data_IF_231608718923
#
_entry.id   IF_231608718923
#
_cell.length_a   1.000
_cell.length_b   1.000
_cell.length_c   1.000
_cell.angle_alpha   90.00
_cell.angle_beta   90.00
_cell.angle_gamma   90.00
#
_symmetry.space_group_name_H-M   'P 1'
#
loop_
_entity.id
_entity.type
_entity.pdbx_description
1 polymer ?
#
# COMPACT_ATOMS: atom_id res chain seq x y z
N UNK A 1 10.99 -18.98 -40.61
CA UNK A 1 10.09 -17.48 -41.06
C UNK A 1 8.72 -18.16 -40.13
N UNK A 2 8.42 -18.37 -38.97
CA UNK A 2 7.72 -18.87 -38.32
C UNK A 2 6.11 -17.59 -37.47
N UNK A 3 5.36 -17.34 -37.88
CA UNK A 3 4.56 -16.70 -37.53
C UNK A 3 4.38 -17.23 -36.16
N UNK A 4 3.89 -16.27 -35.17
CA UNK A 4 3.27 -16.52 -33.55
C UNK A 4 2.05 -16.25 -33.85
N UNK A 5 0.44 -16.93 -33.53
CA UNK A 5 -0.24 -16.37 -33.84
C UNK A 5 -1.07 -15.99 -32.15
N UNK A 6 -1.44 -15.09 -32.11
CA UNK A 6 -1.93 -14.22 -30.85
C UNK A 6 -3.45 -14.72 -30.39
N UNK A 7 -3.06 -15.51 -29.23
CA UNK A 7 -4.74 -16.27 -28.69
C UNK A 7 -5.05 -15.04 -27.80
N UNK A 8 -6.07 -14.43 -28.26
CA UNK A 8 -6.94 -13.45 -26.85
C UNK A 8 -8.28 -13.94 -26.63
N UNK A 9 -8.12 -13.95 -25.05
CA UNK A 9 -8.35 -14.73 -24.38
C UNK A 9 -9.74 -13.56 -23.92
N UNK A 10 -10.90 -13.80 -24.44
CA UNK A 10 -11.99 -12.84 -23.93
C UNK A 10 -13.02 -13.93 -22.56
N UNK A 11 -12.86 -13.04 -21.74
CA UNK A 11 -13.42 -12.89 -20.37
C UNK A 11 -14.77 -12.12 -20.79
N UNK A 12 -15.99 -13.32 -20.65
CA UNK A 12 -17.33 -13.31 -20.60
C UNK A 12 -17.78 -13.29 -19.26
N UNK A 13 -18.52 -12.35 -18.62
CA UNK A 13 -18.96 -11.96 -17.44
C UNK A 13 -20.85 -12.11 -17.46
N UNK A 14 -20.72 -13.48 -17.37
CA UNK A 14 -22.90 -13.66 -17.18
C UNK A 14 -22.87 -14.07 -15.74
N UNK A 15 -23.30 -12.85 -15.34
CA UNK A 15 -24.04 -12.98 -13.79
C UNK A 15 -25.64 -12.86 -14.62
N UNK A 16 -26.82 -13.76 -15.01
CA UNK A 16 -27.94 -13.62 -14.98
C UNK A 16 -28.43 -13.97 -13.15
N UNK A 17 -29.27 -13.36 -12.75
CA UNK A 17 -29.55 -13.25 -11.76
C UNK A 17 -31.34 -13.18 -11.92
N UNK A 18 -32.06 -14.26 -12.03
CA UNK A 18 -33.80 -14.60 -12.05
C UNK A 18 -33.90 -14.22 -10.77
N UNK A 19 -34.84 -13.20 -10.27
CA UNK A 19 -35.61 -13.04 -9.33
C UNK A 19 -37.05 -13.44 -9.28
N UNK A 20 -37.49 -13.99 -8.61
CA UNK A 20 -38.72 -14.67 -8.18
C UNK A 20 -40.02 -13.33 -8.12
N UNK A 21 -40.94 -13.19 -8.81
CA UNK A 21 -41.90 -12.44 -8.78
C UNK A 21 -42.34 -12.76 -7.52
N UNK A 22 -43.34 -11.60 -7.33
CA UNK A 22 -44.44 -11.57 -6.37
C UNK A 22 -44.66 -11.51 -4.34
N UNK A 23 -44.54 -10.89 -3.99
CA UNK A 23 -45.46 -10.67 -2.39
C UNK A 23 -45.76 -9.17 -2.39
N UNK A 24 -46.99 -9.55 -2.76
CA UNK A 24 -48.01 -7.91 -2.40
C UNK A 24 -47.71 -7.75 -0.83
N UNK A 25 -47.30 -6.79 -0.40
CA UNK A 25 -47.41 -5.83 0.85
C UNK A 25 -48.02 -5.09 0.67
N UNK A 26 -49.07 -4.06 1.14
CA UNK A 26 -49.49 -2.96 1.39
C UNK A 26 -48.42 -2.01 2.33
N UNK A 27 -47.91 -1.42 1.59
CA UNK A 27 -46.41 -0.03 2.14
C UNK A 27 -47.72 0.77 2.66
N UNK A 28 -48.33 1.37 4.38
CA UNK A 28 -48.48 2.45 4.20
C UNK A 28 -47.04 3.54 4.31
N UNK A 29 -47.09 4.41 3.74
CA UNK A 29 -46.63 5.40 3.83
C UNK A 29 -46.57 6.49 5.44
N UNK A 30 -45.22 6.68 6.00
CA UNK A 30 -45.59 6.99 6.98
C UNK A 30 -45.55 8.50 6.48
N UNK A 31 -45.88 9.08 8.08
CA UNK A 31 -46.59 10.94 7.69
C UNK A 31 -44.84 11.57 7.48
N UNK A 32 -44.41 12.45 6.26
CA UNK A 32 -43.69 13.25 5.94
C UNK A 32 -43.51 14.60 7.09
N UNK A 33 -42.88 14.14 8.01
CA UNK A 33 -42.50 14.98 9.19
C UNK A 33 -41.28 15.75 8.00
N UNK A 34 -40.93 17.10 7.92
CA UNK A 34 -40.19 18.30 7.27
C UNK A 34 -38.65 17.81 7.36
N UNK A 35 -37.53 17.71 6.37
CA UNK A 35 -36.49 17.89 5.86
C UNK A 35 -35.76 19.23 6.82
N UNK A 36 -35.14 19.04 7.77
CA UNK A 36 -34.48 19.31 8.33
C UNK A 36 -33.20 19.61 6.95
N UNK A 37 -33.25 21.16 6.28
CA UNK A 37 -32.00 21.23 5.62
C UNK A 37 -30.71 21.29 6.15
N UNK A 38 -30.04 20.63 6.68
CA UNK A 38 -28.95 20.86 7.32
C UNK A 38 -28.14 21.10 6.32
N UNK A 39 -27.59 22.30 5.96
CA UNK A 39 -26.58 22.78 5.19
C UNK A 39 -25.20 22.12 5.54
N UNK A 40 -24.82 21.04 5.31
CA UNK A 40 -23.22 20.84 5.20
C UNK A 40 -22.56 21.94 4.75
N UNK A 41 -21.88 22.67 5.60
CA UNK A 41 -20.94 23.48 5.53
C UNK A 41 -19.62 22.69 4.52
N UNK A 42 -19.39 23.53 2.90
CA UNK A 42 -18.17 22.69 2.38
C UNK A 42 -16.84 22.33 3.48
N UNK A 43 -16.64 21.37 3.63
CA UNK A 43 -15.09 20.77 4.31
C UNK A 43 -14.27 21.23 3.01
N UNK A 44 -13.44 22.26 3.46
CA UNK A 44 -12.70 22.93 3.02
C UNK A 44 -11.68 21.73 2.34
N UNK A 45 -11.93 21.29 1.19
CA UNK A 45 -10.71 20.46 0.40
C UNK A 45 -9.31 20.59 0.39
N UNK A 46 -8.87 22.01 0.56
CA UNK A 46 -7.45 22.27 0.42
C UNK A 46 -6.45 22.13 1.58
N UNK A 47 -7.14 21.50 3.05
CA UNK A 47 -5.87 21.04 3.53
C UNK A 47 -5.57 19.42 3.37
N UNK A 48 -6.59 18.55 3.30
CA UNK A 48 -5.93 17.55 2.68
C UNK A 48 -4.85 17.15 1.95
N UNK A 49 -4.89 17.79 0.79
CA UNK A 49 -3.90 18.37 -0.47
C UNK A 49 -2.73 18.55 0.28
N UNK A 50 -2.17 18.81 0.70
CA UNK A 50 -0.38 19.68 1.15
C UNK A 50 0.24 18.64 1.47
N UNK A 51 -0.24 17.74 2.30
CA UNK A 51 1.17 16.34 2.91
C UNK A 51 1.60 15.72 1.79
N UNK A 52 0.56 15.04 0.83
CA UNK A 52 1.31 14.25 -0.30
C UNK A 52 2.41 15.70 -1.06
N UNK A 53 1.66 16.35 -1.75
CA UNK A 53 2.39 17.44 -2.86
C UNK A 53 3.64 17.08 -2.37
N UNK A 54 4.41 17.49 -1.34
CA UNK A 54 5.74 17.55 -0.87
C UNK A 54 6.44 15.82 -1.12
N UNK A 55 5.68 14.96 -0.71
CA UNK A 55 6.37 13.71 -1.10
C UNK A 55 5.99 13.71 -2.46
N UNK A 56 5.28 13.44 -3.52
CA UNK A 56 5.19 13.71 -5.02
C UNK A 56 6.58 14.06 -5.67
N UNK A 57 6.74 15.73 -4.94
CA UNK A 57 7.73 16.48 -5.29
C UNK A 57 9.28 15.46 -4.78
N UNK A 58 9.18 15.30 -3.36
CA UNK A 58 10.35 14.14 -3.09
C UNK A 58 10.74 13.41 -3.70
N UNK A 59 10.05 12.34 -4.60
CA UNK A 59 10.11 11.31 -5.53
C UNK A 59 10.43 11.92 -6.80
N UNK A 60 9.79 13.13 -7.66
CA UNK A 60 10.81 13.54 -8.63
C UNK A 60 12.03 14.31 -8.05
N UNK A 61 12.38 14.75 -6.64
CA UNK A 61 14.20 14.97 -6.57
C UNK A 61 15.09 13.89 -6.45
N UNK A 62 14.08 12.75 -5.87
CA UNK A 62 15.44 11.68 -5.80
C UNK A 62 16.01 10.81 -6.89
N UNK A 63 15.35 10.96 -8.21
CA UNK A 63 16.03 10.66 -9.48
C UNK A 63 16.94 11.60 -10.08
N UNK A 64 16.52 12.94 -9.61
CA UNK A 64 17.60 13.70 -10.16
C UNK A 64 18.93 14.61 -9.51
N UNK A 65 18.57 14.12 -7.92
CA UNK A 65 20.15 14.81 -7.33
C UNK A 65 20.15 13.83 -6.06
N UNK A 66 21.40 13.86 -6.60
CA UNK A 66 22.63 12.61 -6.00
C UNK A 66 22.90 13.25 -4.86
N UNK A 67 22.71 14.12 -4.19
CA UNK A 67 22.77 14.84 -2.78
C UNK A 67 22.02 14.15 -1.78
N UNK A 68 20.71 13.61 -2.30
CA UNK A 68 19.91 12.87 -1.94
C UNK A 68 20.28 11.40 -1.30
N UNK A 69 20.69 10.72 -1.73
CA UNK A 69 21.44 9.35 -1.82
C UNK A 69 21.97 9.20 -0.57
N UNK A 70 21.94 8.15 -0.06
CA UNK A 70 23.05 7.44 0.49
C UNK A 70 24.62 7.29 -0.02
N UNK A 71 25.42 7.04 0.67
CA UNK A 71 26.66 7.47 0.15
C UNK A 71 26.94 5.54 -0.44
N UNK A 72 27.35 5.79 -1.80
CA UNK A 72 27.36 4.60 -2.61
C UNK A 72 26.40 4.00 -2.86
N UNK A 73 24.66 4.15 -2.64
CA UNK A 73 24.11 4.21 -3.38
C UNK A 73 23.58 3.91 -4.88
N UNK A 74 22.77 2.88 -5.41
CA UNK A 74 22.40 3.25 -6.87
C UNK A 74 21.40 4.43 -6.93
N UNK A 75 21.37 5.26 -8.36
CA UNK A 75 20.64 6.03 -8.34
C UNK A 75 18.93 5.34 -8.41
N UNK A 76 18.47 6.14 -8.17
CA UNK A 76 16.89 5.47 -7.86
C UNK A 76 16.25 5.23 -9.30
N UNK A 77 16.42 4.17 -10.10
CA UNK A 77 15.67 3.79 -11.85
C UNK A 77 14.01 4.44 -12.01
N UNK A 78 13.98 4.45 -12.85
CA UNK A 78 12.65 5.20 -13.63
C UNK A 78 11.56 4.21 -13.17
N UNK A 79 11.77 3.13 -13.30
CA UNK A 79 10.82 2.14 -12.82
C UNK A 79 10.35 1.72 -10.89
N UNK A 80 11.58 2.03 -10.39
CA UNK A 80 11.58 2.00 -9.14
C UNK A 80 10.87 3.66 -8.45
N UNK A 81 11.17 4.67 -9.49
CA UNK A 81 10.31 5.82 -9.21
C UNK A 81 8.71 5.92 -9.68
N UNK A 82 8.30 4.95 -10.92
CA UNK A 82 7.03 4.67 -10.77
C UNK A 82 6.01 4.18 -10.16
N UNK A 83 6.53 3.35 -9.74
CA UNK A 83 5.95 2.22 -8.44
C UNK A 83 5.76 3.10 -7.02
N UNK A 84 6.54 3.93 -7.03
CA UNK A 84 6.43 4.85 -5.69
C UNK A 84 5.45 6.05 -5.51
N UNK A 85 5.39 6.58 -6.92
CA UNK A 85 4.47 6.88 -7.20
C UNK A 85 2.98 6.38 -7.11
N UNK A 86 3.10 5.46 -7.90
CA UNK A 86 1.67 4.99 -7.70
C UNK A 86 1.00 4.59 -6.44
N UNK A 87 1.98 4.09 -5.48
CA UNK A 87 1.59 3.43 -4.53
C UNK A 87 1.40 5.06 -3.42
N UNK A 88 2.12 6.00 -3.38
CA UNK A 88 1.84 7.39 -3.31
C UNK A 88 0.54 8.04 -4.01
N UNK A 89 0.26 7.68 -4.70
CA UNK A 89 -1.55 7.85 -5.35
C UNK A 89 -2.31 6.93 -4.63
N UNK A 90 -1.92 5.04 -3.98
CA UNK A 90 -3.02 4.80 -3.21
C UNK A 90 -2.95 5.23 -2.08
N UNK A 91 -1.82 5.23 -1.53
CA UNK A 91 -1.68 6.21 -0.15
C UNK A 91 -2.72 7.38 0.54
N UNK A 92 -3.04 8.36 -0.91
CA UNK A 92 -3.64 10.00 -1.12
C UNK A 92 -4.86 9.14 -1.12
N UNK A 93 -5.46 8.11 -1.51
CA UNK A 93 -6.56 8.06 -2.13
C UNK A 93 -7.50 7.09 -0.45
N UNK A 94 -6.60 6.56 0.50
CA UNK A 94 -6.73 5.91 1.61
C UNK A 94 -6.80 6.91 2.91
N UNK A 95 -6.30 8.27 2.35
CA UNK A 95 -5.52 8.95 3.02
C UNK A 95 -4.78 8.69 4.38
N UNK A 96 -4.04 8.03 4.07
CA UNK A 96 -2.45 7.72 4.96
C UNK A 96 -1.21 8.15 4.87
N UNK A 97 -0.90 9.19 5.17
CA UNK A 97 0.22 10.37 4.77
C UNK A 97 1.46 9.49 4.85
N UNK A 98 2.33 9.00 4.38
CA UNK A 98 3.78 8.99 4.70
C UNK A 98 4.44 10.18 5.52
N UNK A 99 5.06 9.28 6.70
CA UNK A 99 6.13 10.13 7.47
C UNK A 99 7.22 10.86 6.38
N UNK A 100 7.68 9.94 5.06
CA UNK A 100 8.87 10.33 4.32
C UNK A 100 8.77 9.73 3.00
N UNK A 101 9.40 10.01 2.09
CA UNK A 101 10.22 9.48 1.25
C UNK A 101 11.53 9.70 1.12
N UNK A 102 12.03 8.94 0.85
CA UNK A 102 14.06 8.92 0.73
C UNK A 102 14.37 8.07 -0.30
N UNK A 103 15.93 8.03 -0.67
CA UNK A 103 16.42 6.94 -1.54
C UNK A 103 16.57 5.91 -0.43
N UNK A 104 16.30 4.51 -1.34
CA UNK A 104 16.54 2.96 -0.57
C UNK A 104 18.41 3.34 -0.62
N UNK A 105 18.91 2.86 0.42
CA UNK A 105 20.37 1.82 0.60
C UNK A 105 20.26 1.61 -0.30
N UNK A 106 19.79 0.56 -0.63
CA UNK A 106 20.06 -0.70 -1.64
C UNK A 106 20.06 -0.23 -3.05
N UNK A 107 19.62 0.99 -3.33
CA UNK A 107 19.23 1.38 -4.77
C UNK A 107 17.38 1.57 -5.06
N UNK A 108 16.94 2.61 -5.18
CA UNK A 108 15.29 2.54 -5.80
C UNK A 108 15.08 4.10 -4.31
N UNK A 109 13.82 3.51 -4.02
CA UNK A 109 13.28 4.46 -3.18
C UNK A 109 12.36 3.76 -2.19
N UNK A 110 12.25 4.21 -0.71
CA UNK A 110 11.73 4.43 0.11
C UNK A 110 10.46 4.95 0.72
N UNK A 111 9.23 4.51 1.12
CA UNK A 111 8.09 5.24 1.73
C UNK A 111 7.78 4.81 3.21
N UNK A 112 8.33 5.87 4.00
CA UNK A 112 8.24 5.27 5.55
C UNK A 112 7.40 5.94 6.00
N UNK A 113 6.73 5.57 6.94
CA UNK A 113 6.14 5.24 8.22
C UNK A 113 6.31 5.23 9.77
N UNK A 114 5.96 6.12 10.82
CA UNK A 114 6.27 5.92 11.59
C UNK A 114 5.01 6.25 12.92
N UNK A 115 4.74 5.32 13.96
CA UNK A 115 3.74 6.83 15.15
C UNK A 115 4.65 5.50 16.16
N UNK A 116 4.56 6.23 17.29
CA UNK A 116 5.58 6.08 18.45
C UNK A 116 6.40 4.53 17.92
N UNK A 117 6.63 3.83 18.65
CA UNK A 117 7.77 2.58 18.57
C UNK A 117 7.70 1.83 17.00
N UNK A 118 7.05 2.41 16.49
CA UNK A 118 6.74 1.24 15.49
C UNK A 118 6.88 2.08 14.08
N UNK A 119 7.49 1.62 13.21
CA UNK A 119 8.30 1.66 12.23
C UNK A 119 7.78 0.60 11.27
N UNK A 120 7.69 1.66 9.63
CA UNK A 120 7.04 0.55 8.59
C UNK A 120 7.24 1.44 7.34
N UNK A 121 8.11 0.51 5.88
CA UNK A 121 8.02 1.34 5.49
C UNK A 121 8.09 0.50 3.73
N UNK A 122 7.78 1.10 2.78
CA UNK A 122 7.72 0.11 1.22
C UNK A 122 8.88 0.60 0.78
N UNK A 123 9.89 -0.43 0.21
CA UNK A 123 10.67 -0.27 -0.84
C UNK A 123 10.77 -0.36 -2.16
N UNK A 124 11.00 0.37 -3.16
CA UNK A 124 10.93 0.00 -4.19
C UNK A 124 12.02 0.03 -4.95
N UNK A 125 12.31 -0.94 -5.12
CA UNK A 125 14.29 -1.53 -5.72
C UNK A 125 14.25 -1.02 -7.16
N UNK A 126 15.66 -0.89 -7.59
CA UNK A 126 15.85 -0.92 -8.94
C UNK A 126 15.53 -1.97 -9.53
N UNK A 127 15.65 -3.23 -9.14
CA UNK A 127 15.08 -4.52 -10.30
C UNK A 127 14.11 -4.36 -10.28
N UNK A 128 12.99 -3.36 -9.51
CA UNK A 128 11.63 -4.19 -9.40
C UNK A 128 10.77 -4.71 -8.61
N UNK A 129 11.40 -5.28 -7.56
CA UNK A 129 11.12 -5.64 -6.33
C UNK A 129 10.81 -4.90 -5.41
N UNK A 130 9.39 -4.70 -4.88
CA UNK A 130 8.46 -4.08 -3.89
C UNK A 130 8.84 -5.12 -2.82
N UNK A 131 9.16 -4.36 -1.80
CA UNK A 131 9.14 -4.74 -0.43
C UNK A 131 8.59 -4.10 1.04
N UNK A 132 7.27 -4.81 1.30
CA UNK A 132 6.87 -4.27 2.40
C UNK A 132 7.87 -4.42 4.12
N UNK A 133 8.23 -3.82 4.98
CA UNK A 133 8.80 -3.91 6.47
C UNK A 133 7.80 -3.23 7.88
N UNK A 134 7.58 -4.03 8.60
CA UNK A 134 7.45 -3.27 9.60
C UNK A 134 8.21 -3.61 11.19
N UNK A 135 8.01 -2.60 12.01
CA UNK A 135 9.23 -2.97 13.10
C UNK A 135 8.70 -2.23 14.09
N UNK A 136 8.79 -3.10 15.72
CA UNK A 136 8.49 -2.37 16.69
C UNK A 136 9.58 -1.83 17.41
N UNK A 137 10.31 -1.59 16.42
CA UNK A 137 11.78 -1.30 17.43
C UNK A 137 13.23 -2.28 18.24
N UNK A 138 12.05 -3.31 18.63
CA UNK A 138 12.70 -3.82 19.30
C UNK A 138 12.70 -5.65 19.30
N UNK A 139 11.71 -6.19 18.23
CA UNK A 139 11.94 -7.05 17.39
C UNK A 139 12.51 -7.33 15.91
N UNK A 140 12.92 -8.50 15.67
CA UNK A 140 13.27 -8.72 14.02
C UNK A 140 11.94 -7.73 13.01
N UNK A 141 12.74 -7.27 12.35
CA UNK A 141 11.54 -6.84 11.26
C UNK A 141 10.64 -7.24 10.75
N UNK A 142 9.49 -7.86 10.44
CA UNK A 142 8.83 -8.83 9.76
C UNK A 142 8.61 -7.74 8.06
N UNK A 143 9.32 -8.54 6.80
CA UNK A 143 9.45 -8.50 5.41
C UNK A 143 8.95 -9.08 4.78
N UNK A 144 8.18 -8.46 3.79
CA UNK A 144 7.62 -9.92 2.66
C UNK A 144 7.14 -8.81 1.00
N UNK A 145 6.77 -9.18 0.19
CA UNK A 145 7.08 -9.16 -1.01
C UNK A 145 5.77 -8.57 -1.61
N UNK A 146 5.65 -7.43 -2.20
CA UNK A 146 4.43 -6.40 -2.83
C UNK A 146 4.30 -7.11 -3.84
N UNK A 147 3.40 -7.67 -4.71
CA UNK A 147 3.20 -7.11 -5.79
C UNK A 147 2.92 -6.19 -6.90
N UNK A 148 3.76 -6.05 -8.19
CA UNK A 148 2.99 -4.06 -8.66
C UNK A 148 1.98 -4.07 -8.87
N UNK A 149 0.92 -4.55 -8.42
CA UNK A 149 -0.73 -4.31 -9.14
C UNK A 149 -1.33 -3.53 -7.67
N UNK A 150 -2.52 -3.05 -8.08
CA UNK A 150 -3.17 -1.98 -7.31
C UNK A 150 -3.73 -2.84 -5.99
N UNK A 151 -4.39 -4.29 -6.17
CA UNK A 151 -4.83 -5.02 -4.97
C UNK A 151 -3.81 -5.16 -3.79
N UNK A 152 -2.23 -5.44 -4.30
CA UNK A 152 -1.60 -5.50 -3.59
C UNK A 152 -0.75 -4.07 -3.15
N UNK A 153 -0.80 -3.37 -3.69
CA UNK A 153 -0.15 -1.93 -3.08
C UNK A 153 -1.90 -1.98 -1.61
N UNK A 154 -2.96 -1.89 -2.37
CA UNK A 154 -4.19 -1.51 -1.17
C UNK A 154 -3.90 -2.51 -0.12
N UNK A 155 -3.78 -3.58 0.00
CA UNK A 155 -3.15 -4.56 0.76
C UNK A 155 -2.08 -4.07 1.80
N UNK A 156 -1.23 -3.61 1.34
CA UNK A 156 0.39 -3.37 1.88
C UNK A 156 -0.12 -2.05 2.62
N UNK A 157 -1.17 -0.77 1.64
CA UNK A 157 -1.11 0.44 3.06
C UNK A 157 -2.13 0.13 3.94
N UNK A 158 -3.51 -1.24 3.95
CA UNK A 158 -4.31 -1.75 4.84
C UNK A 158 -3.09 -1.95 6.32
N UNK A 159 -2.21 -2.95 5.75
CA UNK A 159 -1.27 -4.18 6.46
C UNK A 159 -0.38 -2.79 7.40
N UNK A 160 -0.14 -2.05 6.89
CA UNK A 160 0.85 -1.24 7.51
C UNK A 160 -0.06 0.01 8.28
N UNK A 161 -1.31 0.41 8.34
CA UNK A 161 -1.96 1.37 8.54
C UNK A 161 -2.37 0.32 9.55
N UNK A 162 -2.89 -0.60 9.93
CA UNK A 162 -3.19 -1.40 10.84
C UNK A 162 -1.99 -1.88 11.78
N UNK A 163 -0.95 -2.30 11.42
CA UNK A 163 0.28 -2.35 12.47
C UNK A 163 0.60 -1.75 12.69
N UNK A 164 0.56 -0.23 12.52
CA UNK A 164 0.67 1.08 13.01
C UNK A 164 -0.15 1.47 14.16
N UNK A 165 -1.31 1.16 13.96
CA UNK A 165 -2.47 1.97 14.66
C UNK A 165 -3.18 0.59 15.72
N UNK A 166 -2.30 -0.51 15.74
CA UNK A 166 -2.16 -1.43 17.24
C UNK A 166 -1.66 -1.51 17.82
N UNK A 167 -2.83 -1.54 19.73
CA UNK A 167 -2.01 -1.70 20.39
C UNK A 167 -0.31 -1.73 20.38
N UNK A 168 0.60 -1.14 21.26
CA UNK A 168 1.52 -2.20 21.57
C UNK A 168 1.70 -3.74 22.34
N UNK A 169 1.80 -4.49 21.76
CA UNK A 169 1.91 -5.94 22.08
C UNK A 169 2.50 -5.73 23.29
N UNK A 170 1.80 -5.44 24.64
CA UNK A 170 2.30 -5.89 26.10
C UNK A 170 3.35 -6.80 26.06
N UNK A 171 4.04 -7.21 26.56
CA UNK A 171 5.10 -8.15 26.91
C UNK A 171 4.26 -9.02 27.50
N UNK A 172 3.33 -10.03 26.99
CA UNK A 172 3.10 -11.11 27.90
C UNK A 172 3.61 -11.71 27.64
N UNK A 173 4.62 -12.27 28.37
CA UNK A 173 5.24 -14.10 28.37
C UNK A 173 4.30 -14.93 28.45
N UNK A 174 4.53 -15.67 26.90
CA UNK A 174 3.92 -16.64 27.01
C UNK A 174 4.75 -17.33 25.68
N UNK A 175 5.43 -17.49 25.66
CA UNK A 175 6.33 -18.62 24.59
C UNK A 175 5.27 -19.56 24.14
N UNK A 176 5.11 -18.96 22.91
CA UNK A 176 4.81 -20.36 22.03
C UNK A 176 6.09 -20.96 20.41
N UNK A 177 6.44 -22.06 21.11
CA UNK A 177 7.54 -22.36 19.80
C UNK A 177 6.84 -22.90 18.61
N UNK A 178 7.36 -21.55 17.37
CA UNK A 178 6.83 -21.60 16.06
C UNK A 178 7.90 -22.30 15.24
N UNK A 179 8.69 -23.15 16.19
CA UNK A 179 9.60 -24.38 15.35
C UNK A 179 9.38 -24.85 14.39
N UNK A 180 8.58 -24.51 13.28
CA UNK A 180 8.17 -25.61 12.33
C UNK A 180 8.17 -24.64 10.59
N UNK A 181 8.90 -25.01 10.07
CA UNK A 181 8.94 -24.97 8.54
C UNK A 181 9.22 -23.96 7.73
N UNK A 182 10.79 -23.93 7.61
CA UNK A 182 11.35 -23.37 5.94
C UNK A 182 12.85 -24.06 5.91
N UNK A 183 13.10 -24.79 5.45
CA UNK A 183 14.18 -25.76 4.93
C UNK A 183 14.87 -24.95 3.85
N UNK A 184 16.47 -24.36 4.25
CA UNK A 184 17.21 -23.35 3.29
C UNK A 184 17.15 -24.04 2.02
N UNK A 185 17.14 -23.07 0.94
CA UNK A 185 17.79 -23.89 -0.60
C UNK A 185 18.77 -23.16 -0.55
N UNK A 186 19.49 -23.66 -0.16
CA UNK A 186 21.25 -23.87 -0.44
C UNK A 186 21.23 -24.40 -1.82
N UNK A 187 21.60 -23.44 -3.15
CA UNK A 187 22.37 -23.84 -4.00
C UNK A 187 23.91 -23.46 -3.74
N UNK A 188 24.25 -25.24 -3.77
CA UNK A 188 25.73 -24.93 -3.58
C UNK A 188 26.06 -25.10 -5.01
N UNK A 189 26.59 -23.73 -6.15
CA UNK A 189 27.84 -24.22 -7.19
C UNK A 189 29.29 -23.81 -6.64
N UNK A 190 29.74 -25.30 -7.01
CA UNK A 190 31.56 -25.62 -7.55
C UNK A 190 31.83 -27.27 -7.33
#
# INVERSE_FOLDING_TARGET
MNAATVTTLRYANTWETTLPTTLDVPYTQPPRTALVKQAAAPISNQTIDSGFEHHFAKTNRLVKDSSCWPDGAEAPSALAQSNAINMLVQLRFDQFEPARVVASGEGGIAICFAKADKYADIEFLNSGEILGVVSNRRDRPFVWEIAPTDPARASASRRIREFLNSPETSSNDTRRPWAARWLPFARSLV
#
